data_IF_764010241698
#
_entry.id   IF_764010241698
#
_cell.length_a   1.000
_cell.length_b   1.000
_cell.length_c   1.000
_cell.angle_alpha   90.00
_cell.angle_beta   90.00
_cell.angle_gamma   90.00
#
_symmetry.space_group_name_H-M   'P 1'
#
loop_
_entity.id
_entity.type
_entity.pdbx_description
1 polymer ?
#
# COMPACT_ATOMS: atom_id res chain seq x y z
N UNK A 1 5.45 5.20 -8.24
CA UNK A 1 5.40 5.72 -6.79
C UNK A 1 5.12 4.85 -5.85
N UNK A 2 6.35 4.25 -4.78
CA UNK A 2 6.26 3.21 -3.73
C UNK A 2 5.82 3.52 -2.71
N UNK A 3 6.01 4.91 -2.00
CA UNK A 3 5.67 5.16 -0.58
C UNK A 3 4.81 6.51 -0.71
N UNK A 4 3.80 6.74 -0.42
CA UNK A 4 2.97 8.03 -0.54
C UNK A 4 2.34 8.38 0.96
N UNK A 5 1.74 9.57 1.19
CA UNK A 5 0.50 10.01 2.39
C UNK A 5 -0.01 8.91 2.19
N UNK A 6 -0.53 7.81 1.63
CA UNK A 6 -1.60 7.20 1.66
C UNK A 6 -0.53 5.62 2.31
N UNK A 7 0.58 5.42 2.06
CA UNK A 7 1.15 4.42 2.57
C UNK A 7 2.25 3.58 1.47
N UNK A 8 2.85 2.37 1.63
CA UNK A 8 4.08 1.74 1.48
C UNK A 8 2.88 0.89 0.36
N UNK A 9 3.58 0.12 -0.72
CA UNK A 9 2.94 -0.59 -1.87
C UNK A 9 4.18 -1.19 -2.40
N UNK A 10 5.63 -0.97 -1.93
CA UNK A 10 7.24 -1.43 -2.26
C UNK A 10 6.65 -3.58 -2.25
N UNK A 11 6.36 -4.31 -0.93
CA UNK A 11 6.61 -5.09 -0.58
C UNK A 11 5.53 -6.35 -1.10
N UNK A 12 6.13 -7.46 -1.47
CA UNK A 12 5.04 -8.72 -1.60
C UNK A 12 5.26 -9.93 -0.59
N UNK A 13 3.48 -10.26 -0.73
CA UNK A 13 2.99 -11.16 0.42
C UNK A 13 2.60 -12.07 -0.74
N UNK A 14 2.55 -13.49 -0.50
CA UNK A 14 2.32 -14.62 -1.65
C UNK A 14 0.40 -14.12 -1.12
N UNK A 15 -0.44 -14.27 0.25
CA UNK A 15 -1.67 -13.98 0.09
C UNK A 15 -2.07 -12.89 -0.39
N UNK A 16 -3.65 -13.16 -0.91
CA UNK A 16 -4.56 -12.33 -1.20
C UNK A 16 -5.75 -12.52 -0.51
N UNK A 17 -6.34 -10.96 -1.11
CA UNK A 17 -7.44 -10.86 -0.32
C UNK A 17 -9.21 -11.92 -0.96
N UNK A 18 -8.53 -12.18 -1.93
CA UNK A 18 -10.13 -12.77 -2.82
C UNK A 18 -8.80 -14.07 -3.75
N UNK A 19 -8.93 -15.10 -3.51
CA UNK A 19 -8.33 -16.17 -4.52
C UNK A 19 -9.26 -15.77 -6.11
N UNK A 20 -8.22 -16.01 -6.66
CA UNK A 20 -8.98 -15.61 -8.34
C UNK A 20 -9.73 -17.46 -8.68
N UNK A 21 -10.41 -17.49 -8.99
CA UNK A 21 -11.39 -19.05 -9.46
C UNK A 21 -10.98 -19.59 -10.66
N UNK A 22 -11.57 -18.16 -11.13
CA UNK A 22 -11.53 -17.77 -12.90
C UNK A 22 -11.26 -17.19 -12.79
N UNK A 23 -10.29 -16.54 -14.29
CA UNK A 23 -9.78 -15.78 -15.31
C UNK A 23 -10.80 -15.04 -15.41
N UNK A 24 -11.11 -13.87 -15.39
CA UNK A 24 -11.98 -12.72 -16.53
C UNK A 24 -10.98 -12.78 -17.74
N UNK A 25 -11.99 -11.94 -19.06
CA UNK A 25 -11.44 -11.47 -19.87
C UNK A 25 -10.84 -10.84 -20.07
N UNK A 26 -9.48 -10.21 -20.71
CA UNK A 26 -9.35 -8.83 -20.80
C UNK A 26 -9.99 -7.84 -21.77
N UNK A 27 -10.47 -6.48 -21.21
CA UNK A 27 -10.92 -6.06 -22.05
C UNK A 27 -10.39 -4.53 -21.81
N UNK A 28 -9.91 -4.55 -23.23
CA UNK A 28 -8.53 -3.30 -23.29
C UNK A 28 -9.42 -1.64 -24.26
N UNK A 29 -10.27 -2.06 -24.66
CA UNK A 29 -11.09 -1.11 -25.53
C UNK A 29 -12.42 -0.67 -25.11
N UNK A 30 -12.97 -1.18 -24.14
CA UNK A 30 -14.09 -0.36 -23.19
C UNK A 30 -13.68 0.13 -21.93
N UNK A 31 -13.76 1.09 -21.51
CA UNK A 31 -14.31 1.66 -20.36
C UNK A 31 -15.59 1.24 -20.14
N UNK A 32 -15.66 0.62 -18.34
CA UNK A 32 -16.78 0.40 -17.81
C UNK A 32 -16.61 0.94 -16.30
N UNK A 33 -17.55 1.51 -15.87
CA UNK A 33 -17.70 1.08 -14.22
C UNK A 33 -19.29 0.50 -13.95
N UNK A 34 -19.04 -0.68 -12.88
CA UNK A 34 -19.87 -1.06 -12.22
C UNK A 34 -21.89 -0.56 -12.03
N UNK A 35 -21.61 0.37 -12.07
CA UNK A 35 -22.68 1.35 -12.46
C UNK A 35 -23.36 1.75 -13.81
N UNK A 36 -23.31 0.36 -14.63
CA UNK A 36 -23.60 1.13 -16.05
C UNK A 36 -23.74 -0.31 -16.98
N UNK A 37 -24.02 -1.38 -15.65
CA UNK A 37 -24.51 -2.53 -16.49
C UNK A 37 -25.34 -3.20 -15.23
N UNK A 38 -25.30 -5.05 -15.58
CA UNK A 38 -25.80 -5.78 -14.52
C UNK A 38 -24.52 -6.65 -14.17
N UNK A 39 -24.64 -6.91 -12.83
CA UNK A 39 -23.38 -8.04 -12.64
C UNK A 39 -23.96 -9.45 -12.29
N UNK A 40 -23.49 -10.65 -12.97
CA UNK A 40 -23.69 -11.92 -12.52
C UNK A 40 -22.43 -12.34 -11.41
N UNK A 41 -22.30 -12.30 -10.39
CA UNK A 41 -21.18 -12.76 -9.54
C UNK A 41 -21.14 -14.46 -9.87
N UNK A 42 -22.28 -15.29 -9.83
CA UNK A 42 -22.27 -16.69 -9.65
C UNK A 42 -21.58 -16.87 -11.23
N UNK A 43 -21.83 -16.15 -12.31
CA UNK A 43 -21.71 -16.53 -13.48
C UNK A 43 -19.74 -15.97 -14.09
N UNK A 44 -20.23 -15.03 -13.26
CA UNK A 44 -19.02 -13.81 -13.27
C UNK A 44 -18.79 -13.25 -14.98
N UNK A 45 -19.96 -12.93 -14.78
CA UNK A 45 -20.62 -12.09 -15.97
C UNK A 45 -20.75 -10.67 -15.64
N UNK A 46 -20.45 -9.44 -16.48
CA UNK A 46 -21.06 -8.43 -16.32
C UNK A 46 -21.60 -7.85 -17.51
N UNK A 47 -22.52 -7.64 -17.86
CA UNK A 47 -23.40 -7.39 -18.90
C UNK A 47 -23.57 -5.50 -19.46
N UNK A 48 -23.35 -5.11 -20.51
CA UNK A 48 -23.65 -3.65 -20.21
C UNK A 48 -23.75 -3.43 -21.44
N UNK A 49 -24.60 -1.97 -22.20
CA UNK A 49 -24.95 -1.51 -23.50
C UNK A 49 -23.50 -1.04 -24.50
N UNK A 50 -23.31 -1.90 -25.11
CA UNK A 50 -22.28 -1.15 -26.24
C UNK A 50 -22.42 -0.98 -27.86
N UNK A 51 -22.54 0.43 -28.18
CA UNK A 51 -23.19 0.54 -29.47
C UNK A 51 -24.29 0.44 -29.37
N UNK A 52 -25.16 0.43 -28.85
CA UNK A 52 -26.90 0.14 -28.74
C UNK A 52 -27.37 -1.17 -29.15
N UNK A 53 -26.16 -2.56 -28.19
CA UNK A 53 -27.06 -3.81 -28.28
C UNK A 53 -26.11 -4.02 -26.83
N UNK A 54 -27.15 -4.94 -26.04
CA UNK A 54 -25.94 -5.84 -24.58
C UNK A 54 -24.79 -6.49 -24.83
N UNK A 55 -23.83 -6.46 -24.47
CA UNK A 55 -22.26 -7.07 -24.54
C UNK A 55 -22.43 -7.50 -23.16
N UNK A 56 -22.05 -8.71 -22.90
CA UNK A 56 -21.46 -9.71 -21.80
C UNK A 56 -20.21 -10.10 -21.91
N UNK A 57 -19.46 -9.55 -20.73
CA UNK A 57 -17.91 -9.60 -20.48
C UNK A 57 -17.64 -10.74 -19.32
N UNK A 58 -17.19 -11.19 -19.61
CA UNK A 58 -16.28 -12.09 -18.27
C UNK A 58 -15.82 -11.50 -17.25
N UNK A 59 -15.75 -11.16 -16.18
CA UNK A 59 -15.37 -10.74 -14.91
C UNK A 59 -14.51 -11.50 -14.10
N UNK A 60 -15.18 -12.53 -14.74
CA UNK A 60 -14.14 -13.86 -13.77
C UNK A 60 -14.43 -14.42 -12.43
N UNK A 61 -14.65 -15.36 -11.55
CA UNK A 61 -15.01 -15.55 -10.34
C UNK A 61 -13.98 -15.65 -9.37
N UNK A 62 -14.48 -14.82 -8.00
CA UNK A 62 -13.40 -15.21 -6.58
C UNK A 62 -13.85 -15.93 -5.40
N UNK A 63 -13.29 -16.37 -4.64
CA UNK A 63 -13.70 -17.25 -3.41
C UNK A 63 -12.29 -16.20 -2.14
N UNK A 64 -13.07 -16.68 -1.06
CA UNK A 64 -12.81 -16.14 -0.09
C UNK A 64 -11.63 -17.36 0.73
N UNK A 65 -10.14 -16.27 0.58
CA UNK A 65 -9.35 -17.28 0.41
C UNK A 65 -9.09 -17.82 2.41
N UNK A 66 -8.36 -19.00 2.95
CA UNK A 66 -8.20 -19.26 4.14
C UNK A 66 -7.09 -18.01 4.97
N UNK A 67 -7.61 -17.77 6.28
CA UNK A 67 -6.10 -16.70 6.50
C UNK A 67 -4.98 -17.69 7.17
N UNK A 68 -4.01 -16.60 7.13
CA UNK A 68 -2.57 -17.01 7.21
C UNK A 68 -1.78 -16.25 8.47
N UNK A 69 -0.75 -16.66 9.07
CA UNK A 69 -0.32 -16.39 10.58
C UNK A 69 -0.34 -14.52 9.79
N UNK A 70 0.48 -14.14 8.93
CA UNK A 70 0.47 -12.89 8.74
C UNK A 70 -0.83 -11.74 8.51
N UNK A 71 -1.93 -12.28 7.72
CA UNK A 71 -2.64 -11.89 7.32
C UNK A 71 -4.66 -12.82 7.19
N UNK A 72 -5.04 -12.06 7.81
CA UNK A 72 -6.61 -12.31 7.84
C UNK A 72 -7.72 -11.60 6.74
N UNK A 73 -8.12 -12.26 5.69
CA UNK A 73 -8.75 -11.89 5.03
C UNK A 73 -9.74 -11.24 5.42
N UNK A 74 -10.87 -9.74 4.74
CA UNK A 74 -12.00 -9.22 5.37
C UNK A 74 -12.98 -10.02 5.58
N UNK A 75 -13.47 -10.90 3.98
CA UNK A 75 -14.57 -11.87 3.89
C UNK A 75 -14.48 -13.14 5.51
N UNK A 76 -13.26 -13.19 5.68
CA UNK A 76 -13.23 -14.78 6.49
C UNK A 76 -13.71 -13.72 7.80
N UNK A 77 -13.25 -12.47 8.02
CA UNK A 77 -13.90 -11.92 9.59
C UNK A 77 -15.20 -11.88 9.65
N UNK A 78 -15.64 -11.22 8.32
CA UNK A 78 -16.94 -10.83 8.26
C UNK A 78 -17.83 -11.81 8.63
N UNK A 79 -16.95 -13.18 8.00
CA UNK A 79 -17.65 -14.34 8.38
C UNK A 79 -17.95 -14.94 10.32
N UNK A 80 -17.09 -14.60 10.76
CA UNK A 80 -17.05 -14.86 11.92
C UNK A 80 -17.60 -14.61 12.81
N UNK A 81 -17.76 -12.64 12.40
CA UNK A 81 -18.47 -11.63 13.21
C UNK A 81 -19.98 -12.44 12.85
N UNK A 82 -20.57 -12.49 11.67
CA UNK A 82 -21.94 -12.85 11.30
C UNK A 82 -22.55 -14.37 12.57
N UNK A 83 -21.36 -14.67 11.73
CA UNK A 83 -21.62 -16.39 12.96
C UNK A 83 -21.78 -16.52 14.41
N UNK A 84 -20.65 -15.34 15.22
CA UNK A 84 -20.78 -14.78 16.69
C UNK A 84 -22.02 -14.09 17.00
N UNK A 85 -22.96 -13.34 16.07
CA UNK A 85 -24.26 -12.83 16.12
C UNK A 85 -25.27 -13.72 16.43
N UNK A 86 -24.93 -14.68 14.98
CA UNK A 86 -26.02 -15.57 15.15
C UNK A 86 -26.25 -16.45 15.87
N UNK A 87 -25.35 -17.07 16.30
CA UNK A 87 -25.31 -17.68 17.58
C UNK A 87 -25.73 -16.71 18.87
N UNK A 88 -25.14 -15.74 19.27
CA UNK A 88 -25.96 -14.96 19.93
C UNK A 88 -27.48 -14.72 20.03
N UNK A 89 -27.98 -14.66 19.01
CA UNK A 89 -29.13 -14.64 18.87
C UNK A 89 -30.17 -15.84 18.97
N UNK A 90 -29.29 -17.30 19.54
CA UNK A 90 -29.62 -18.65 20.06
C UNK A 90 -30.52 -19.05 18.26
N UNK A 91 -29.90 -19.19 17.12
CA UNK A 91 -30.24 -19.64 16.08
C UNK A 91 -29.32 -21.19 15.87
N UNK A 92 -29.86 -22.26 15.50
CA UNK A 92 -28.73 -23.47 15.40
C UNK A 92 -28.04 -23.14 14.47
N UNK A 93 -26.92 -24.09 15.32
CA UNK A 93 -25.12 -24.04 14.66
C UNK A 93 -25.07 -24.09 13.03
N UNK A 94 -26.35 -25.09 12.33
CA UNK A 94 -26.01 -25.42 10.68
C UNK A 94 -26.54 -24.24 10.10
N UNK A 95 -27.63 -23.51 10.58
CA UNK A 95 -27.70 -21.98 9.95
C UNK A 95 -26.47 -21.06 9.90
N UNK A 96 -25.94 -20.58 11.06
CA UNK A 96 -25.17 -19.83 11.54
C UNK A 96 -23.69 -20.29 10.61
N UNK A 97 -23.78 -21.45 9.92
CA UNK A 97 -22.57 -21.81 9.10
C UNK A 97 -22.94 -21.48 8.36
N UNK A 98 -23.50 -21.75 7.39
CA UNK A 98 -24.46 -21.60 6.11
C UNK A 98 -24.20 -20.07 5.84
N UNK A 99 -24.76 -19.07 7.11
CA UNK A 99 -24.12 -17.76 7.04
C UNK A 99 -23.08 -17.07 7.05
N UNK A 100 -22.39 -17.79 7.59
CA UNK A 100 -20.86 -17.50 7.44
C UNK A 100 -20.38 -17.53 6.65
N UNK A 101 -20.53 -18.98 5.88
CA UNK A 101 -19.97 -18.93 4.29
C UNK A 101 -20.56 -18.35 3.50
N UNK A 102 -22.04 -18.27 3.72
CA UNK A 102 -23.00 -17.08 2.37
C UNK A 102 -22.19 -15.73 2.96
N UNK A 103 -21.99 -15.19 4.00
CA UNK A 103 -20.92 -13.93 4.06
C UNK A 103 -19.61 -13.60 3.11
N UNK A 104 -18.63 -14.59 4.06
CA UNK A 104 -17.49 -14.45 3.01
C UNK A 104 -17.75 -14.55 1.46
N UNK A 105 -18.56 -14.97 0.64
CA UNK A 105 -18.63 -14.67 -0.49
C UNK A 105 -19.17 -13.26 -0.57
N UNK A 106 -20.09 -13.14 -0.38
CA UNK A 106 -21.32 -11.82 -0.16
C UNK A 106 -20.02 -10.87 0.04
N UNK A 107 -18.49 -10.64 0.85
CA UNK A 107 -18.47 -9.78 1.13
C UNK A 107 -16.52 -9.94 -0.47
N UNK A 108 -16.28 -10.73 -0.75
CA UNK A 108 -15.54 -11.08 -1.78
C UNK A 108 -16.02 -10.28 -3.26
N UNK A 109 -16.78 -10.95 -3.39
CA UNK A 109 -18.26 -10.60 -4.71
C UNK A 109 -17.89 -9.02 -4.72
N UNK A 110 -18.36 -8.11 -3.92
CA UNK A 110 -18.38 -6.63 -3.31
C UNK A 110 -17.16 -6.48 -3.37
N UNK A 111 -16.00 -6.85 -3.05
CA UNK A 111 -14.74 -5.92 -3.25
C UNK A 111 -14.72 -5.18 -2.27
N UNK A 112 -14.05 -3.50 -2.91
CA UNK A 112 -14.35 -2.31 -1.82
C UNK A 112 -15.14 -2.42 -1.17
N UNK A 113 -16.45 -2.55 -1.58
CA UNK A 113 -17.85 -2.51 -0.76
C UNK A 113 -17.86 -3.44 -0.03
N UNK A 114 -17.71 -4.42 -0.07
CA UNK A 114 -17.68 -5.85 0.69
C UNK A 114 -17.99 -5.52 2.31
N UNK A 115 -17.30 -4.75 3.16
CA UNK A 115 -17.66 -4.38 4.52
C UNK A 115 -18.96 -3.78 4.62
N UNK A 116 -19.65 -3.57 3.79
CA UNK A 116 -21.07 -3.23 4.12
C UNK A 116 -21.92 -4.34 4.07
N UNK A 117 -21.57 -5.86 3.71
CA UNK A 117 -22.39 -7.15 3.98
C UNK A 117 -22.51 -7.10 4.87
N UNK A 118 -21.69 -6.32 6.18
CA UNK A 118 -21.88 -6.93 7.74
C UNK A 118 -22.27 -5.55 8.42
N UNK A 119 -23.88 -6.13 8.53
CA UNK A 119 -24.37 -4.54 9.56
C UNK A 119 -23.87 -3.77 10.49
N UNK A 120 -23.60 -2.61 10.98
CA UNK A 120 -23.15 -2.45 11.83
C UNK A 120 -21.64 -2.59 11.66
N UNK A 121 -20.69 -3.00 10.97
CA UNK A 121 -19.60 -3.75 10.91
C UNK A 121 -18.12 -2.63 11.83
N UNK A 122 -18.34 -3.00 13.05
CA UNK A 122 -17.31 -1.67 13.97
C UNK A 122 -16.21 -2.37 13.49
N UNK A 123 -15.17 -0.97 14.00
CA UNK A 123 -13.56 -1.13 13.80
C UNK A 123 -13.32 -2.12 14.36
N UNK A 124 -13.84 -2.40 15.49
CA UNK A 124 -13.02 -3.26 16.74
C UNK A 124 -13.48 -5.15 16.57
N UNK A 125 -14.74 -5.48 15.65
CA UNK A 125 -15.33 -6.56 15.21
C UNK A 125 -14.22 -6.99 13.86
N UNK A 126 -14.09 -5.63 13.11
CA UNK A 126 -13.17 -5.99 11.97
C UNK A 126 -11.38 -5.77 12.20
N UNK A 127 -11.13 -5.69 13.60
CA UNK A 127 -9.28 -5.46 14.21
C UNK A 127 -9.00 -5.16 12.88
N UNK A 128 -7.83 -6.11 12.84
CA UNK A 128 -6.89 -5.82 12.10
C UNK A 128 -7.01 -6.62 10.48
N UNK A 129 -7.80 -7.17 10.05
CA UNK A 129 -8.17 -8.44 8.77
C UNK A 129 -8.46 -6.64 7.72
N UNK A 130 -7.55 -7.85 6.60
CA UNK A 130 -7.24 -7.11 5.50
C UNK A 130 -5.88 -6.34 5.71
N UNK A 131 -5.02 -6.48 6.29
CA UNK A 131 -3.89 -5.41 6.76
C UNK A 131 -2.70 -6.32 6.68
N UNK A 132 -1.56 -5.78 6.16
CA UNK A 132 -0.07 -6.51 6.25
C UNK A 132 0.14 -6.58 7.57
N UNK A 133 1.00 -7.47 8.55
CA UNK A 133 1.36 -7.45 9.66
C UNK A 133 2.31 -7.02 9.59
N UNK A 134 3.32 -7.58 8.59
CA UNK A 134 4.95 -8.08 8.64
C UNK A 134 5.46 -6.77 7.56
N UNK A 135 4.71 -5.87 7.40
CA UNK A 135 4.95 -4.89 6.29
C UNK A 135 5.80 -3.82 7.01
N UNK A 136 6.46 -2.95 6.23
CA UNK A 136 6.85 -1.63 6.65
C UNK A 136 5.79 -0.62 6.36
N UNK A 137 5.01 0.15 7.23
CA UNK A 137 4.36 1.08 6.58
C UNK A 137 3.29 0.55 5.49
N UNK A 138 2.24 -0.15 5.79
CA UNK A 138 1.86 -0.40 4.55
C UNK A 138 0.73 0.63 4.30
N UNK A 139 -0.08 0.28 3.00
CA UNK A 139 -1.38 0.88 2.82
C UNK A 139 -2.53 0.34 3.02
N UNK A 140 -3.41 0.62 3.36
CA UNK A 140 -4.85 0.22 4.08
C UNK A 140 -5.12 -0.59 3.27
N UNK A 141 -5.52 -2.22 3.78
CA UNK A 141 -6.14 -2.82 2.70
C UNK A 141 -5.10 -3.47 1.53
N UNK A 142 -4.28 -3.78 2.00
CA UNK A 142 -2.73 -3.88 1.35
C UNK A 142 -3.04 -5.00 -0.13
N UNK A 143 -2.79 -4.66 -1.16
CA UNK A 143 -3.20 -5.30 -2.44
C UNK A 143 -1.49 -5.98 -2.62
N UNK A 144 -1.57 -7.37 -2.76
CA UNK A 144 0.36 -7.64 -2.54
C UNK A 144 0.40 -7.63 -4.54
N UNK A 145 -0.58 -8.03 -5.43
CA UNK A 145 -0.48 -7.88 -6.55
C UNK A 145 -0.49 -6.66 -7.35
N UNK A 146 -0.50 -5.52 -6.53
CA UNK A 146 -0.10 -3.82 -6.90
C UNK A 146 0.85 -3.94 -6.58
N UNK A 147 2.02 -4.48 -6.00
CA UNK A 147 3.40 -4.11 -5.42
C UNK A 147 4.22 -3.82 -6.33
N UNK A 148 5.35 -2.77 -5.92
CA UNK A 148 6.57 -2.97 -7.10
C UNK A 148 7.32 -4.52 -7.00
N UNK A 149 7.43 -4.78 -6.26
CA UNK A 149 8.46 -6.01 -6.65
C UNK A 149 8.00 -7.15 -7.34
N UNK A 150 6.29 -7.19 -7.29
CA UNK A 150 5.29 -8.13 -8.05
C UNK A 150 5.85 -7.32 -9.28
N UNK A 151 5.16 -6.65 -9.60
CA UNK A 151 5.44 -5.55 -11.01
C UNK A 151 7.22 -5.90 -11.90
N UNK A 152 8.44 -5.88 -10.56
CA UNK A 152 9.53 -6.06 -10.87
C UNK A 152 9.99 -7.72 -11.41
N UNK A 153 8.78 -8.51 -10.57
CA UNK A 153 8.89 -10.08 -11.35
C UNK A 153 7.97 -10.56 -12.55
N UNK A 154 7.05 -9.86 -12.87
CA UNK A 154 6.34 -10.06 -13.66
C UNK A 154 7.03 -10.21 -15.11
N UNK A 155 6.40 -10.58 -15.97
CA UNK A 155 7.35 -11.23 -17.44
C UNK A 155 6.00 -11.19 -18.07
N UNK A 156 5.64 -10.24 -19.11
CA UNK A 156 4.25 -10.33 -20.39
C UNK A 156 5.75 -11.28 -21.65
N UNK A 157 4.79 -12.11 -21.49
CA UNK A 157 5.38 -13.20 -22.59
C UNK A 157 4.58 -13.42 -23.83
N UNK A 158 4.99 -12.40 -24.85
CA UNK A 158 4.34 -12.20 -26.25
C UNK A 158 4.23 -13.41 -27.25
N UNK A 159 3.42 -13.61 -27.91
CA UNK A 159 3.61 -15.04 -29.20
C UNK A 159 4.58 -15.30 -30.08
N UNK A 160 5.10 -14.18 -29.99
CA UNK A 160 6.33 -13.31 -31.11
C UNK A 160 7.87 -14.23 -30.68
N UNK A 161 7.43 -14.78 -29.35
CA UNK A 161 8.26 -15.17 -28.01
C UNK A 161 9.49 -13.56 -27.42
N UNK A 162 9.03 -13.10 -27.61
CA UNK A 162 9.65 -11.44 -26.89
C UNK A 162 8.99 -11.14 -25.66
N UNK A 163 9.69 -10.38 -24.60
CA UNK A 163 9.52 -10.79 -23.18
C UNK A 163 9.13 -9.12 -23.04
N UNK A 164 8.54 -8.51 -21.89
CA UNK A 164 8.20 -7.42 -21.56
C UNK A 164 8.09 -7.27 -20.38
N UNK A 165 9.21 -6.00 -19.90
CA UNK A 165 8.89 -5.91 -17.98
C UNK A 165 9.09 -4.68 -17.63
N UNK A 166 8.46 -4.61 -16.64
CA UNK A 166 8.95 -3.31 -15.90
C UNK A 166 10.13 -2.80 -15.56
N UNK A 167 10.24 -1.62 -16.00
CA UNK A 167 11.55 -1.11 -15.31
C UNK A 167 10.93 -0.09 -14.97
N UNK A 168 11.20 -0.57 -13.24
CA UNK A 168 11.05 1.28 -12.48
C UNK A 168 12.36 1.93 -12.29
N UNK A 169 12.15 2.95 -12.02
CA UNK A 169 12.65 3.98 -11.03
C UNK A 169 11.62 4.01 -9.67
N UNK A 170 12.26 4.28 -8.43
CA UNK A 170 11.54 4.39 -7.43
C UNK A 170 11.45 5.86 -6.95
N UNK A 171 10.13 6.22 -6.58
CA UNK A 171 10.16 7.49 -5.94
C UNK A 171 8.94 7.37 -4.96
N UNK A 172 8.72 8.44 -3.86
CA UNK A 172 7.75 8.48 -3.28
C UNK A 172 7.32 10.20 -3.26
N UNK A 173 6.37 9.89 -3.01
CA UNK A 173 5.36 11.55 -2.89
C UNK A 173 5.09 11.92 -1.33
N UNK A 174 4.99 13.25 -0.99
CA UNK A 174 3.96 13.60 0.02
C UNK A 174 2.38 13.59 -0.11
N UNK A 175 1.91 12.88 -1.29
CA UNK A 175 0.74 12.49 -2.14
C UNK A 175 -0.49 13.65 -0.92
N UNK A 176 -0.37 14.76 -0.75
CA UNK A 176 -1.24 15.57 -0.05
C UNK A 176 -2.30 15.99 -1.06
N UNK A 177 -3.86 16.11 -1.24
CA UNK A 177 -4.25 16.51 -2.15
C UNK A 177 -5.04 18.16 -1.59
N UNK A 178 -4.07 18.71 -1.23
CA UNK A 178 -4.09 20.20 -0.66
C UNK A 178 -3.51 21.11 -1.75
N UNK A 179 -2.72 20.57 -2.38
CA UNK A 179 -2.14 21.39 -3.51
C UNK A 179 -0.60 22.22 -2.02
N UNK A 180 -0.22 21.64 -1.06
CA UNK A 180 0.38 22.12 -0.25
C UNK A 180 1.77 21.58 -0.15
N UNK A 181 2.75 22.38 0.32
CA UNK A 181 4.13 21.26 0.64
C UNK A 181 4.24 20.10 1.84
N UNK A 182 4.46 19.19 1.24
CA UNK A 182 4.92 17.67 2.04
C UNK A 182 4.99 18.82 3.03
N UNK A 183 4.43 17.21 4.52
CA UNK A 183 4.93 17.28 5.80
C UNK A 183 6.08 16.77 6.69
N UNK A 184 6.16 16.05 5.69
CA UNK A 184 7.34 15.00 5.74
C UNK A 184 8.65 14.82 6.41
N UNK A 185 8.71 16.21 6.73
CA UNK A 185 10.06 16.79 8.18
C UNK A 185 9.82 16.78 9.30
N UNK A 186 8.61 16.78 10.05
CA UNK A 186 8.51 16.66 11.50
C UNK A 186 6.72 15.87 11.76
N UNK A 187 7.06 14.80 12.73
CA UNK A 187 5.67 14.05 12.81
C UNK A 187 5.06 14.64 14.25
N UNK A 188 5.08 15.69 14.03
CA UNK A 188 4.29 16.45 15.52
C UNK A 188 2.71 16.79 15.46
N UNK A 189 1.89 16.82 15.01
CA UNK A 189 0.42 16.88 14.24
C UNK A 189 -0.15 15.68 13.90
N UNK A 190 -1.23 15.14 14.47
CA UNK A 190 -1.70 13.75 14.54
C UNK A 190 -3.01 13.78 13.51
N UNK A 191 -2.39 15.00 13.05
CA UNK A 191 -3.44 15.19 11.28
C UNK A 191 -2.72 15.09 10.36
N UNK A 192 -2.41 14.01 9.54
CA UNK A 192 -2.05 13.91 8.00
C UNK A 192 -2.46 14.90 7.05
N UNK A 193 -2.05 15.51 6.27
CA UNK A 193 -2.96 16.94 4.99
C UNK A 193 -4.35 16.36 4.71
N UNK A 194 -4.16 14.92 4.12
CA UNK A 194 -5.64 14.35 3.94
C UNK A 194 -6.62 13.74 4.80
N UNK A 195 -6.05 13.90 5.95
CA UNK A 195 -6.71 13.20 6.61
C UNK A 195 -7.33 13.50 8.04
N UNK A 196 -7.52 15.05 7.61
CA UNK A 196 -8.37 16.26 8.83
C UNK A 196 -9.74 15.47 9.10
N UNK A 197 -9.79 15.18 10.32
CA UNK A 197 -11.02 14.47 10.63
C UNK A 197 -12.06 15.47 10.95
N UNK A 198 -13.64 14.84 10.66
CA UNK A 198 -14.32 15.83 11.45
C UNK A 198 -13.95 16.69 12.70
N UNK A 199 -13.85 17.86 12.71
CA UNK A 199 -13.77 18.32 13.91
C UNK A 199 -14.44 18.61 15.40
N UNK A 200 -15.30 17.59 15.38
CA UNK A 200 -16.06 16.95 15.94
C UNK A 200 -17.10 16.18 16.04
N UNK A 201 -18.01 15.40 17.08
CA UNK A 201 -18.45 13.98 16.98
C UNK A 201 -19.69 14.65 15.89
N UNK A 202 -20.43 15.63 16.51
CA UNK A 202 -21.48 16.26 15.54
C UNK A 202 -21.48 16.08 14.12
N UNK A 203 -19.86 16.78 13.70
CA UNK A 203 -19.39 16.76 12.59
C UNK A 203 -19.34 15.50 11.36
N UNK A 204 -19.00 14.62 12.76
CA UNK A 204 -18.35 13.56 12.33
C UNK A 204 -20.40 12.63 11.81
N UNK A 205 -20.74 12.78 12.87
CA UNK A 205 -22.18 11.93 12.72
C UNK A 205 -22.93 12.87 10.94
N UNK A 206 -22.74 14.06 11.21
CA UNK A 206 -23.29 14.77 10.00
C UNK A 206 -22.67 13.91 8.56
N UNK A 207 -21.44 13.68 8.69
CA UNK A 207 -20.70 13.44 7.42
C UNK A 207 -21.18 11.54 7.34
N UNK A 208 -21.08 11.00 8.22
CA UNK A 208 -21.39 9.72 7.95
C UNK A 208 -23.36 9.39 7.74
N UNK A 209 -24.03 10.06 8.01
CA UNK A 209 -25.28 10.24 7.68
C UNK A 209 -25.71 10.36 6.45
N UNK A 210 -27.07 9.19 5.77
CA UNK A 210 -26.99 9.15 4.12
C UNK A 210 -27.01 10.40 3.62
N UNK A 211 -26.71 11.13 2.52
CA UNK A 211 -27.06 12.23 1.40
C UNK A 211 -28.38 12.02 0.98
N UNK A 212 -29.18 12.88 1.86
CA UNK A 212 -30.51 13.32 1.34
C UNK A 212 -30.18 14.57 0.45
N UNK A 213 -30.51 13.70 -0.81
CA UNK A 213 -30.67 14.78 -2.33
C UNK A 213 -32.14 15.48 -2.02
N UNK A 214 -32.53 16.77 -2.25
CA UNK A 214 -34.12 16.99 -2.49
C UNK A 214 -34.33 16.95 -3.74
N UNK A 215 -35.44 15.94 -4.19
CA UNK A 215 -36.16 15.73 -5.15
C UNK A 215 -35.25 14.29 -5.67
N UNK A 216 -35.35 13.65 -4.79
CA UNK A 216 -34.76 12.33 -5.69
C UNK A 216 -34.88 11.44 -4.49
N UNK A 217 -35.85 10.31 -5.18
CA UNK A 217 -36.13 9.20 -4.28
C UNK A 217 -34.97 8.03 -4.45
N UNK A 218 -33.81 7.99 -4.15
CA UNK A 218 -32.79 7.35 -3.38
C UNK A 218 -33.03 6.55 -2.78
N UNK A 219 -33.08 5.29 -2.42
CA UNK A 219 -33.17 4.60 -1.48
C UNK A 219 -31.97 3.79 -1.03
N UNK A 220 -31.12 4.00 -0.66
CA UNK A 220 -29.64 2.79 -0.12
C UNK A 220 -30.24 1.26 -0.26
N UNK A 221 -29.62 0.33 -1.36
CA UNK A 221 -29.75 -1.02 -1.49
C UNK A 221 -29.21 -1.22 -0.23
N UNK A 222 -28.51 -0.96 0.29
CA UNK A 222 -28.03 -1.80 2.08
C UNK A 222 -28.76 -1.50 2.62
N UNK A 223 -29.80 0.08 2.87
CA UNK A 223 -30.99 -0.49 4.15
C UNK A 223 -32.29 -0.97 3.62
N UNK A 224 -32.36 -1.41 2.20
CA UNK A 224 -33.26 -2.02 1.47
C UNK A 224 -33.10 -3.78 1.60
N UNK A 225 -32.18 -3.95 1.66
CA UNK A 225 -31.68 -5.21 2.19
C UNK A 225 -31.25 -5.76 3.59
N UNK A 226 -31.20 -4.64 4.30
CA UNK A 226 -30.84 -4.97 6.10
C UNK A 226 -31.97 -5.27 6.44
N UNK A 227 -31.95 -6.50 7.53
CA UNK A 227 -32.79 -7.47 8.43
C UNK A 227 -33.17 -7.13 9.76
N UNK A 228 -31.09 -7.88 9.75
CA UNK A 228 -30.92 -8.36 11.23
C UNK A 228 -29.56 -8.00 11.85
N UNK A 229 -28.98 -7.81 12.46
CA UNK A 229 -27.49 -7.61 12.91
C UNK A 229 -26.67 -8.77 12.45
N UNK A 230 -27.59 -10.04 12.22
CA UNK A 230 -27.19 -11.45 12.49
C UNK A 230 -26.98 -11.88 10.97
N UNK A 231 -27.78 -11.33 9.88
CA UNK A 231 -28.26 -11.79 8.86
C UNK A 231 -27.28 -11.06 7.65
N UNK A 232 -26.49 -11.42 6.90
CA UNK A 232 -25.77 -10.45 5.98
C UNK A 232 -26.55 -9.79 4.72
N UNK A 233 -26.02 -8.69 4.72
CA UNK A 233 -26.51 -7.93 3.31
C UNK A 233 -26.16 -7.99 2.03
N UNK A 234 -27.14 -8.91 1.79
CA UNK A 234 -26.78 -9.17 -0.06
C UNK A 234 -27.18 -7.36 -0.85
N UNK A 235 -26.54 -7.02 -1.08
CA UNK A 235 -26.73 -5.72 -1.58
C UNK A 235 -26.37 -5.64 -3.06
N UNK A 236 -27.04 -5.38 -4.05
CA UNK A 236 -26.38 -4.64 -5.53
C UNK A 236 -25.49 -3.68 -5.80
N UNK A 237 -24.65 -3.86 -5.81
CA UNK A 237 -23.15 -2.20 -5.92
C UNK A 237 -23.61 -1.11 -7.52
N UNK A 238 -24.60 -1.90 -8.35
CA UNK A 238 -24.80 -0.95 -9.53
C UNK A 238 -25.90 -0.05 -8.91
N UNK A 239 -26.49 -0.13 -7.70
CA UNK A 239 -27.70 0.45 -7.08
C UNK A 239 -26.82 1.28 -6.44
N UNK A 240 -25.41 1.10 -5.83
CA UNK A 240 -25.06 1.92 -4.79
C UNK A 240 -24.85 3.07 -5.49
N UNK A 241 -24.77 4.20 -4.56
CA UNK A 241 -24.51 5.74 -5.03
C UNK A 241 -22.74 5.99 -4.08
N UNK A 242 -21.98 5.92 -4.63
CA UNK A 242 -20.28 6.12 -3.96
C UNK A 242 -20.45 7.56 -3.18
N UNK A 243 -20.01 7.29 -2.13
CA UNK A 243 -20.43 8.47 -1.34
C UNK A 243 -19.23 8.11 0.14
N UNK A 244 -18.86 8.80 0.81
CA UNK A 244 -18.44 8.81 2.28
C UNK A 244 -18.86 7.78 3.07
N UNK A 245 -20.17 7.37 2.89
CA UNK A 245 -20.85 6.32 3.71
C UNK A 245 -20.18 4.63 3.62
N UNK A 246 -19.98 4.65 2.24
CA UNK A 246 -19.60 3.35 1.91
C UNK A 246 -18.29 2.90 1.46
N UNK A 247 -17.36 3.76 1.82
CA UNK A 247 -15.90 3.87 1.80
C UNK A 247 -15.51 3.77 4.00
N UNK A 248 -14.26 3.08 3.95
CA UNK A 248 -13.99 3.18 5.46
C UNK A 248 -12.79 4.43 6.02
N UNK A 249 -13.54 5.54 5.75
CA UNK A 249 -13.06 6.47 6.04
C UNK A 249 -11.98 6.68 7.01
N UNK A 250 -12.86 6.13 8.51
CA UNK A 250 -12.47 6.66 9.76
C UNK A 250 -11.40 5.19 9.67
N UNK A 251 -11.09 4.40 9.09
CA UNK A 251 -10.14 3.60 9.37
C UNK A 251 -9.15 3.96 8.46
N UNK A 252 -9.44 4.61 7.35
CA UNK A 252 -8.33 4.81 6.23
C UNK A 252 -7.09 6.11 6.94
N UNK A 253 -8.16 6.83 7.39
CA UNK A 253 -6.99 7.99 7.93
C UNK A 253 -6.22 7.39 9.11
N UNK A 254 -6.15 6.34 9.48
CA UNK A 254 -5.37 5.72 10.76
C UNK A 254 -3.91 4.91 9.38
N UNK A 255 -4.10 5.63 8.46
CA UNK A 255 -2.91 4.54 7.45
C UNK A 255 -2.26 5.79 6.83
N UNK A 256 -2.60 7.05 7.00
CA UNK A 256 -2.45 8.42 6.51
C UNK A 256 -1.08 8.61 7.25
N UNK A 257 -0.13 8.96 6.38
CA UNK A 257 0.96 8.92 7.13
C UNK A 257 1.30 10.86 6.12
N UNK A 258 2.43 11.06 6.80
CA UNK A 258 3.39 12.51 6.25
C UNK A 258 3.74 12.28 4.79
N UNK A 259 3.27 11.44 4.63
CA UNK A 259 4.18 11.19 2.76
C UNK A 259 4.91 10.76 2.47
N UNK A 260 5.65 10.18 1.45
CA UNK A 260 6.78 10.38 0.90
C UNK A 260 7.74 11.66 0.29
N UNK A 261 9.22 11.39 -0.12
CA UNK A 261 9.46 11.83 -1.20
C UNK A 261 10.65 11.22 -1.97
N UNK A 262 10.17 12.04 -2.99
CA UNK A 262 11.56 12.23 -4.51
C UNK A 262 12.71 12.34 -4.20
N UNK A 263 13.36 11.67 -4.44
CA UNK A 263 15.11 11.61 -4.28
C UNK A 263 15.41 11.44 -5.50
N UNK A 264 16.23 12.56 -6.10
CA UNK A 264 16.81 12.35 -7.79
C UNK A 264 18.39 12.76 -7.33
N UNK A 265 18.91 12.08 -8.66
CA UNK A 265 20.57 12.09 -8.40
C UNK A 265 20.78 12.46 -9.91
N UNK A 266 20.53 14.02 -9.81
CA UNK A 266 20.60 14.98 -10.85
C UNK A 266 22.38 15.55 -11.30
N UNK A 267 22.55 16.09 -12.77
CA UNK A 267 23.86 16.55 -12.45
C UNK A 267 23.79 18.17 -12.26
N UNK A 268 22.59 18.32 -12.07
CA UNK A 268 22.19 19.82 -11.75
C UNK A 268 20.71 20.26 -11.16
N UNK A 269 20.34 21.40 -10.96
CA UNK A 269 19.24 21.76 -9.83
C UNK A 269 18.36 22.78 -11.36
N UNK A 270 18.59 22.70 -12.78
CA UNK A 270 17.42 23.05 -13.57
C UNK A 270 16.41 21.52 -14.13
N UNK A 271 15.33 22.50 -13.86
CA UNK A 271 13.92 21.52 -14.14
C UNK A 271 14.45 20.43 -15.49
N UNK A 272 15.08 20.95 -16.73
CA UNK A 272 15.35 20.08 -17.50
C UNK A 272 16.28 18.43 -16.64
N UNK A 273 17.34 19.01 -16.28
CA UNK A 273 18.46 18.02 -15.50
C UNK A 273 18.05 16.97 -14.64
N UNK A 274 16.74 17.83 -13.71
CA UNK A 274 16.22 17.11 -12.71
C UNK A 274 15.29 16.20 -13.56
N UNK A 275 14.69 16.38 -14.51
CA UNK A 275 13.36 15.70 -15.59
C UNK A 275 14.49 14.73 -16.43
N UNK A 276 15.81 14.88 -16.66
CA UNK A 276 16.59 14.31 -17.76
C UNK A 276 16.76 12.97 -16.58
N UNK A 277 17.01 13.32 -15.45
CA UNK A 277 17.58 11.70 -14.56
C UNK A 277 16.39 11.62 -13.97
N UNK A 278 15.05 11.62 -13.76
CA UNK A 278 14.08 10.97 -13.36
C UNK A 278 14.00 10.30 -14.41
N UNK A 279 13.66 10.84 -15.96
CA UNK A 279 13.91 9.50 -17.44
C UNK A 279 14.78 8.56 -17.28
N UNK A 280 15.93 8.75 -16.79
CA UNK A 280 17.07 7.84 -16.70
C UNK A 280 16.81 6.87 -15.60
N UNK A 281 15.95 7.27 -14.40
CA UNK A 281 15.74 6.46 -13.54
C UNK A 281 16.07 6.34 -12.13
N UNK A 282 17.36 7.72 -11.98
CA UNK A 282 18.17 7.74 -11.07
C UNK A 282 17.57 8.49 -9.83
N UNK A 283 16.55 7.56 -9.04
CA UNK A 283 15.82 7.92 -8.33
C UNK A 283 15.72 7.21 -7.16
N UNK A 284 15.10 7.39 -6.09
CA UNK A 284 15.22 6.79 -5.01
C UNK A 284 14.15 7.40 -4.13
N UNK A 285 12.80 6.69 -3.77
CA UNK A 285 12.01 6.84 -2.36
C UNK A 285 12.41 7.22 -1.35
N UNK A 286 12.24 7.98 -0.44
CA UNK A 286 12.17 8.25 0.91
C UNK A 286 10.36 8.16 1.71
N UNK A 287 10.51 7.84 2.97
CA UNK A 287 9.16 7.69 3.58
C UNK A 287 9.02 9.27 4.45
N UNK A 288 9.62 10.15 3.75
CA UNK A 288 9.22 11.29 4.18
C UNK A 288 10.73 12.35 4.91
N UNK A 289 11.15 11.45 5.51
CA UNK A 289 13.06 12.09 5.79
C UNK A 289 13.88 12.24 4.84
N UNK A 290 14.60 13.16 4.84
CA UNK A 290 15.99 13.45 3.62
C UNK A 290 16.91 12.47 3.91
N UNK A 291 16.63 10.91 3.68
CA UNK A 291 17.66 10.36 3.47
C UNK A 291 18.56 10.66 2.66
N UNK A 292 19.59 10.38 2.60
CA UNK A 292 20.84 10.25 1.13
C UNK A 292 21.12 9.01 1.08
N UNK A 293 20.73 8.45 -0.17
CA UNK A 293 21.54 6.83 -0.72
C UNK A 293 22.09 7.23 -2.30
N UNK A 294 23.09 6.44 -2.18
CA UNK A 294 23.51 5.70 -3.41
C UNK A 294 23.45 4.36 -3.33
N UNK A 295 23.33 4.02 -4.49
CA UNK A 295 23.66 2.42 -5.13
C UNK A 295 24.13 2.44 -6.35
N UNK A 296 25.55 1.83 -6.34
CA UNK A 296 26.37 1.74 -7.99
C UNK A 296 26.84 0.44 -7.94
N UNK A 297 26.73 -0.10 -8.99
CA UNK A 297 27.59 -1.36 -9.54
C UNK A 297 28.61 -0.60 -10.01
N UNK A 298 29.65 -1.37 -9.15
CA UNK A 298 31.38 -1.27 -9.08
C UNK A 298 32.02 -2.01 -9.96
N UNK A 299 31.73 -2.97 -10.27
CA UNK A 299 32.18 -3.68 -11.48
C UNK A 299 31.00 -4.74 -12.43
N UNK A 300 31.46 -4.30 -13.84
CA UNK A 300 30.62 -4.53 -14.86
C UNK A 300 31.84 -5.93 -15.03
N UNK A 301 32.15 -6.97 -14.38
CA UNK A 301 32.71 -7.97 -15.24
C UNK A 301 34.19 -7.73 -16.21
N UNK A 302 34.19 -6.33 -17.01
CA UNK A 302 34.87 -6.45 -17.80
C UNK A 302 36.35 -5.39 -17.61
N UNK A 303 35.82 -4.41 -16.15
CA UNK A 303 36.45 -3.66 -15.75
C UNK A 303 36.68 -3.20 -14.17
N UNK A 304 37.59 -2.86 -13.49
CA UNK A 304 36.96 -2.79 -11.95
C UNK A 304 37.21 -1.18 -11.62
N UNK A 305 37.23 -0.41 -12.68
CA UNK A 305 36.82 0.59 -12.79
C UNK A 305 35.33 1.38 -13.37
N UNK A 306 34.31 0.71 -13.72
CA UNK A 306 33.66 1.13 -14.64
C UNK A 306 32.14 1.16 -13.38
N UNK A 307 31.64 2.43 -12.75
CA UNK A 307 30.69 2.35 -11.96
C UNK A 307 29.13 2.60 -12.81
N UNK A 308 28.22 2.42 -11.98
CA UNK A 308 27.01 2.05 -13.21
C UNK A 308 26.09 3.11 -11.55
N UNK A 309 25.28 3.59 -12.15
CA UNK A 309 24.55 4.28 -10.70
C UNK A 309 22.71 3.15 -10.65
N UNK A 310 22.51 3.60 -9.55
CA UNK A 310 21.11 3.39 -9.54
C UNK A 310 20.11 3.74 -11.20
N UNK A 311 19.17 2.84 -11.72
CA UNK A 311 18.28 2.77 -12.85
C UNK A 311 19.25 2.65 -14.19
N UNK A 312 20.68 2.32 -13.61
CA UNK A 312 20.97 1.39 -14.93
C UNK A 312 20.71 0.41 -15.58
N UNK A 313 20.74 -0.56 -16.84
CA UNK A 313 20.50 -1.66 -17.12
C UNK A 313 21.82 -2.01 -17.50
N UNK A 314 22.43 -3.24 -17.39
CA UNK A 314 23.74 -3.61 -17.46
C UNK A 314 23.52 -4.89 -18.45
N UNK A 315 24.68 -5.42 -19.14
CA UNK A 315 24.75 -6.96 -19.53
C UNK A 315 26.04 -7.44 -19.18
N UNK A 316 25.97 -8.49 -17.87
CA UNK A 316 27.36 -8.75 -17.35
C UNK A 316 27.41 -10.24 -17.58
N UNK A 317 28.81 -10.70 -17.45
CA UNK A 317 28.51 -12.32 -17.84
C UNK A 317 29.50 -13.15 -16.60
N UNK A 318 29.91 -11.74 -15.52
CA UNK A 318 30.21 -12.70 -14.66
C UNK A 318 29.62 -11.93 -13.23
N UNK A 319 30.12 -12.26 -11.96
CA UNK A 319 28.98 -11.96 -10.78
C UNK A 319 29.17 -10.37 -10.49
N UNK A 320 27.89 -10.03 -10.41
CA UNK A 320 28.03 -8.05 -10.44
C UNK A 320 28.52 -7.83 -8.61
N UNK A 321 29.42 -6.63 -8.62
CA UNK A 321 29.50 -6.23 -7.03
C UNK A 321 28.94 -4.85 -6.78
N UNK A 322 28.41 -4.74 -5.86
CA UNK A 322 28.05 -3.34 -5.77
C UNK A 322 28.43 -2.60 -4.46
N UNK A 323 28.30 -1.01 -4.45
CA UNK A 323 28.84 -0.49 -3.72
C UNK A 323 27.06 0.32 -3.07
N UNK A 324 27.21 0.28 -1.84
CA UNK A 324 25.99 1.33 -0.94
C UNK A 324 26.38 1.80 -0.01
N UNK A 325 26.07 3.79 -0.50
CA UNK A 325 26.55 4.37 0.77
C UNK A 325 25.22 4.95 1.07
N UNK A 326 24.95 5.15 2.24
CA UNK A 326 23.54 5.99 2.82
C UNK A 326 24.10 6.76 3.97
N UNK A 327 23.44 8.07 4.02
CA UNK A 327 23.27 8.74 5.34
C UNK A 327 22.04 9.25 5.88
N UNK A 328 21.99 9.07 7.15
CA UNK A 328 20.69 9.50 7.55
C UNK A 328 20.03 11.00 7.77
N UNK A 329 18.89 11.24 7.19
CA UNK A 329 18.46 12.48 7.37
C UNK A 329 18.88 13.23 8.45
N UNK A 330 18.77 14.94 8.38
CA UNK A 330 19.11 15.46 9.27
C UNK A 330 17.79 15.69 10.71
N UNK A 331 18.65 15.36 11.68
CA UNK A 331 17.57 15.53 13.31
C UNK A 331 16.60 17.40 13.07
N UNK A 332 15.58 17.03 13.00
CA UNK A 332 15.11 18.15 13.10
C UNK A 332 14.77 19.11 14.42
N UNK A 333 15.31 20.37 14.34
CA UNK A 333 15.18 21.26 15.33
C UNK A 333 13.78 22.11 15.60
N UNK A 334 12.89 22.25 16.78
CA UNK A 334 11.53 22.75 16.85
C UNK A 334 11.86 24.31 15.93
N UNK A 335 10.34 24.53 15.92
CA UNK A 335 10.44 25.81 14.81
C UNK A 335 10.75 25.87 13.72
N UNK A 336 10.39 27.01 13.02
CA UNK A 336 10.92 26.77 11.82
C UNK A 336 12.11 28.08 11.86
N UNK A 337 12.96 27.94 10.89
CA UNK A 337 14.23 29.10 11.29
C UNK A 337 13.87 30.06 10.99
N UNK A 338 14.36 31.56 11.55
CA UNK A 338 14.44 32.80 11.57
C UNK A 338 14.09 33.34 10.24
N UNK A 339 15.10 33.01 9.26
CA UNK A 339 14.52 33.52 7.74
C UNK A 339 13.26 33.07 6.91
N UNK A 340 12.73 32.14 7.32
CA UNK A 340 11.59 31.75 7.02
C UNK A 340 10.24 32.55 7.54
N UNK A 341 10.61 32.93 8.83
CA UNK A 341 9.42 34.05 9.41
C UNK A 341 9.65 35.48 9.13
N UNK A 342 11.21 36.12 8.49
CA UNK A 342 11.28 37.12 8.47
C UNK A 342 10.68 37.53 6.61
N UNK A 343 10.81 36.13 5.58
CA UNK A 343 10.47 36.15 4.48
C UNK A 343 8.96 36.21 4.38
N UNK A 344 8.40 35.36 5.11
CA UNK A 344 6.88 35.13 5.28
C UNK A 344 6.12 35.89 5.89
N UNK A 345 6.46 36.00 7.35
CA UNK A 345 5.50 36.30 8.09
C UNK A 345 5.37 35.37 9.34
N UNK A 346 5.18 35.48 10.79
CA UNK A 346 4.46 34.62 11.48
C UNK A 346 2.79 34.13 11.25
N UNK A 347 1.95 34.79 10.58
CA UNK A 347 0.51 34.65 9.88
C UNK A 347 0.92 33.36 9.15
N UNK A 348 1.31 33.17 7.80
CA UNK A 348 1.93 32.63 6.77
C UNK A 348 2.20 31.51 7.24
N UNK A 349 3.00 31.78 7.89
CA UNK A 349 4.38 30.38 8.55
C UNK A 349 3.30 29.34 8.94
N UNK A 350 2.48 29.95 10.31
CA UNK A 350 1.78 29.25 10.82
C UNK A 350 0.59 28.38 10.20
N UNK A 351 -0.08 29.11 9.21
CA UNK A 351 -0.71 28.72 8.03
C UNK A 351 -0.21 27.52 7.04
N UNK A 352 0.95 27.63 6.51
CA UNK A 352 1.54 26.71 6.02
C UNK A 352 2.25 25.55 6.18
N UNK A 353 2.58 25.50 7.33
CA UNK A 353 3.51 24.74 8.21
C UNK A 353 3.31 24.86 9.76
N UNK A 354 2.10 24.96 10.06
CA UNK A 354 2.38 24.93 11.49
C UNK A 354 3.06 25.31 12.52
N UNK A 355 3.90 26.64 11.51
CA UNK A 355 5.17 27.35 12.11
C UNK A 355 6.33 26.07 12.46
N UNK A 356 6.17 24.86 12.01
CA UNK A 356 6.81 23.90 12.04
C UNK A 356 7.88 23.37 10.56
N UNK A 357 8.47 23.87 10.08
CA UNK A 357 9.44 23.93 8.59
C UNK A 357 10.07 23.19 8.56
N UNK A 358 10.79 23.04 7.92
CA UNK A 358 12.43 22.04 7.52
C UNK A 358 13.28 22.70 8.37
N UNK A 359 13.91 22.71 9.32
CA UNK A 359 14.73 23.36 10.23
C UNK A 359 16.14 22.00 10.69
N UNK A 360 17.00 21.84 10.08
CA UNK A 360 18.16 20.53 9.93
C UNK A 360 18.86 20.97 11.40
N UNK A 361 19.23 20.34 12.05
CA UNK A 361 20.08 20.48 13.17
C UNK A 361 21.46 20.35 12.31
N UNK A 362 22.65 20.20 12.86
CA UNK A 362 24.35 19.88 12.76
C UNK A 362 24.12 18.34 12.68
N UNK A 363 23.31 17.56 13.36
CA UNK A 363 23.23 16.23 13.61
C UNK A 363 22.18 15.45 12.67
N UNK A 364 22.82 13.82 12.27
CA UNK A 364 22.50 13.48 11.53
C UNK A 364 21.90 12.13 12.32
N UNK A 365 20.43 11.66 11.77
CA UNK A 365 19.85 10.28 12.35
C UNK A 365 21.09 9.10 11.88
N UNK A 366 21.05 8.23 12.62
CA UNK A 366 21.95 7.10 11.90
C UNK A 366 21.68 6.27 11.25
N UNK A 367 22.22 5.38 10.24
CA UNK A 367 21.44 4.16 9.26
C UNK A 367 21.96 3.05 10.04
N UNK A 368 20.66 2.19 10.49
CA UNK A 368 21.07 0.89 11.44
C UNK A 368 21.20 -0.35 10.77
N UNK A 369 20.52 -0.09 9.43
CA UNK A 369 20.89 -1.04 8.38
C UNK A 369 20.83 -0.81 6.96
N UNK A 370 21.01 -1.69 6.37
CA UNK A 370 20.78 -1.58 4.35
C UNK A 370 20.19 -3.11 4.52
N UNK A 371 19.37 -3.33 3.68
CA UNK A 371 18.87 -4.62 3.39
C UNK A 371 18.92 -4.43 1.82
N UNK A 372 19.05 -5.45 1.36
CA UNK A 372 19.82 -5.36 -0.56
C UNK A 372 18.26 -6.70 -0.80
N UNK A 373 17.31 -6.53 -1.96
CA UNK A 373 15.94 -6.74 -2.42
C UNK A 373 16.61 -7.49 -3.99
N UNK A 374 16.54 -8.75 -4.03
CA UNK A 374 17.10 -9.46 -5.23
C UNK A 374 15.64 -9.87 -5.51
N UNK A 375 15.35 -9.62 -7.16
CA UNK A 375 14.30 -9.41 -7.90
C UNK A 375 14.52 -10.47 -9.13
N UNK A 376 13.86 -11.58 -9.13
CA UNK A 376 14.23 -12.54 -10.38
C UNK A 376 12.81 -12.25 -11.40
N UNK A 377 12.51 -12.00 -12.50
CA UNK A 377 11.67 -11.87 -13.05
C UNK A 377 11.17 -13.60 -13.75
N UNK A 378 9.64 -13.67 -13.61
CA UNK A 378 9.42 -15.18 -14.46
C UNK A 378 9.66 -15.24 -15.11
N UNK A 379 10.41 -16.96 -15.64
CA UNK A 379 10.28 -17.29 -16.77
C UNK A 379 9.67 -18.08 -17.98
N UNK A 380 8.87 -18.50 -17.42
CA UNK A 380 7.27 -19.00 -17.84
C UNK A 380 5.92 -18.73 -17.80
N UNK A 381 5.13 -18.57 -18.61
CA UNK A 381 3.66 -18.14 -17.95
C UNK A 381 2.74 -18.54 -16.89
N UNK A 382 2.20 -17.97 -15.85
CA UNK A 382 1.97 -18.61 -14.96
C UNK A 382 2.75 -19.01 -13.49
N UNK A 383 4.04 -18.89 -13.87
CA UNK A 383 5.20 -18.64 -13.17
C UNK A 383 4.24 -18.30 -11.22
N UNK A 384 4.49 -19.36 -10.26
CA UNK A 384 4.59 -18.39 -9.16
C UNK A 384 5.39 -17.45 -9.00
N UNK A 385 5.78 -15.87 -8.24
CA UNK A 385 6.33 -15.05 -7.98
C UNK A 385 7.09 -14.99 -6.58
N UNK A 386 6.22 -15.84 -5.40
CA UNK A 386 7.11 -16.02 -4.46
C UNK A 386 8.17 -16.28 -4.48
N UNK A 387 8.65 -17.27 -5.08
CA UNK A 387 10.28 -17.73 -4.78
C UNK A 387 11.03 -16.66 -5.73
N UNK A 388 10.75 -15.85 -6.82
CA UNK A 388 10.83 -15.00 -7.37
C UNK A 388 11.38 -13.23 -6.87
N UNK A 389 11.04 -13.29 -5.16
CA UNK A 389 11.28 -11.83 -4.84
C UNK A 389 11.53 -12.36 -3.31
N UNK A 390 13.00 -11.84 -3.58
CA UNK A 390 13.63 -12.16 -2.11
C UNK A 390 13.83 -10.90 -1.46
N UNK A 391 12.81 -10.83 -0.45
CA UNK A 391 12.46 -9.64 0.45
C UNK A 391 12.70 -10.12 1.93
N UNK A 392 14.24 -9.84 2.90
CA UNK A 392 15.02 -8.85 2.47
C UNK A 392 16.15 -10.50 2.30
N UNK A 393 17.06 -10.43 1.00
CA UNK A 393 18.54 -11.30 0.34
C UNK A 393 19.17 -11.27 1.65
N UNK A 394 19.65 -10.10 1.54
CA UNK A 394 21.38 -9.36 2.43
C UNK A 394 20.58 -7.97 3.45
N UNK A 395 20.89 -8.75 4.69
CA UNK A 395 21.19 -7.68 5.47
C UNK A 395 22.69 -7.65 6.22
N UNK A 396 22.75 -6.05 6.00
CA UNK A 396 24.00 -5.47 6.65
C UNK A 396 23.92 -4.53 7.88
N UNK A 397 24.28 -4.68 8.66
CA UNK A 397 24.11 -4.21 10.15
C UNK A 397 25.02 -3.17 9.81
N UNK A 398 24.89 -1.55 10.29
CA UNK A 398 25.81 -0.61 10.19
C UNK A 398 26.13 -0.07 11.04
N UNK A 399 27.64 0.14 11.48
CA UNK A 399 28.26 1.22 12.51
C UNK A 399 27.43 1.94 13.07
N UNK A 400 26.52 1.97 14.24
CA UNK A 400 26.17 2.89 14.40
C UNK A 400 27.00 4.53 15.01
N UNK A 401 28.24 4.38 15.25
CA UNK A 401 29.15 4.80 16.03
C UNK A 401 29.82 6.19 14.79
N UNK A 402 29.67 5.56 13.13
CA UNK A 402 30.24 6.41 12.52
C UNK A 402 29.09 7.32 11.76
N UNK A 403 29.21 8.56 10.77
CA UNK A 403 28.62 8.74 9.72
C UNK A 403 27.96 8.56 8.74
N UNK A 404 26.74 7.87 8.76
CA UNK A 404 26.60 7.42 7.51
C UNK A 404 26.99 5.65 8.08
N UNK A 405 26.78 5.03 6.37
CA UNK A 405 26.90 3.25 6.23
C UNK A 405 27.20 3.26 5.03
N UNK A 406 28.23 2.41 4.76
CA UNK A 406 29.20 2.15 3.60
C UNK A 406 29.21 0.73 3.24
N UNK A 407 28.49 -0.20 2.32
CA UNK A 407 28.59 -1.30 2.34
C UNK A 407 28.76 -1.89 1.20
N UNK A 408 29.60 -2.58 0.80
CA UNK A 408 29.87 -3.44 -0.85
C UNK A 408 28.98 -5.27 -0.59
N UNK A 409 29.03 -6.04 -1.35
CA UNK A 409 28.34 -6.71 -2.02
C UNK A 409 28.29 -7.67 -3.12
N UNK A 410 28.49 -8.81 -3.40
CA UNK A 410 28.55 -9.66 -4.61
C UNK A 410 27.71 -10.70 -4.39
N UNK A 411 26.99 -10.86 -5.78
CA UNK A 411 26.00 -12.04 -6.24
C UNK A 411 26.30 -12.48 -6.83
N UNK A 412 27.43 -13.95 -6.12
CA UNK A 412 28.14 -15.15 -6.33
C UNK A 412 27.31 -16.04 -6.95
N UNK A 413 25.88 -16.16 -7.02
CA UNK A 413 24.79 -16.64 -7.84
C UNK A 413 24.62 -16.47 -9.02
N UNK A 414 25.06 -14.44 -9.85
CA UNK A 414 24.52 -14.37 -11.05
C UNK A 414 24.97 -15.05 -12.22
N UNK A 415 26.01 -15.44 -12.17
CA UNK A 415 26.58 -16.06 -13.13
C UNK A 415 25.60 -17.51 -13.42
N UNK A 416 25.47 -17.93 -12.37
CA UNK A 416 24.95 -19.53 -12.24
C UNK A 416 23.05 -19.43 -12.70
N UNK A 417 22.54 -18.33 -12.65
CA UNK A 417 21.25 -18.25 -12.24
C UNK A 417 21.03 -17.77 -14.31
N UNK A 418 21.90 -17.32 -14.89
CA UNK A 418 21.66 -17.30 -16.12
C UNK A 418 19.97 -16.80 -16.92
N UNK A 419 19.81 -15.67 -15.92
CA UNK A 419 18.16 -14.85 -16.19
C UNK A 419 18.35 -13.54 -15.23
N UNK A 420 17.93 -12.72 -16.28
CA UNK A 420 18.30 -11.20 -15.45
C UNK A 420 17.55 -11.25 -13.98
N UNK A 421 18.07 -10.35 -13.52
CA UNK A 421 18.13 -9.98 -12.15
C UNK A 421 17.73 -8.01 -12.06
N UNK A 422 16.68 -8.04 -10.97
CA UNK A 422 16.91 -6.72 -11.03
C UNK A 422 17.08 -6.39 -8.90
N UNK A 423 17.77 -5.45 -9.08
CA UNK A 423 18.81 -5.75 -7.47
C UNK A 423 18.18 -3.69 -6.66
N UNK A 424 17.42 -3.87 -5.81
CA UNK A 424 17.65 -2.62 -5.06
C UNK A 424 17.70 -2.64 -3.87
N UNK A 425 17.84 -1.43 -2.89
CA UNK A 425 18.18 -1.35 -1.43
C UNK A 425 16.82 -0.47 -0.48
N UNK A 426 17.18 -0.95 1.33
CA UNK A 426 16.60 -0.08 1.78
C UNK A 426 17.72 0.30 2.91
N UNK A 427 17.64 1.62 2.95
CA UNK A 427 18.94 1.97 4.28
C UNK A 427 17.63 2.29 5.12
N UNK A 428 17.59 1.92 6.63
CA UNK A 428 16.77 1.99 7.79
C UNK A 428 17.36 2.68 8.68
N UNK A 429 16.53 4.07 8.76
CA UNK A 429 17.37 4.72 9.83
C UNK A 429 17.39 4.28 11.36
N UNK A 430 17.56 5.10 12.40
CA UNK A 430 17.27 4.72 13.54
C UNK A 430 15.85 4.80 13.90
N UNK A 431 15.13 4.36 14.77
CA UNK A 431 14.07 4.71 15.07
C UNK A 431 13.60 5.86 15.44
N UNK A 432 12.49 6.38 14.51
CA UNK A 432 11.95 7.36 14.87
C UNK A 432 10.64 7.98 15.11
N UNK A 433 9.45 8.69 15.87
CA UNK A 433 8.31 9.08 15.83
C UNK A 433 8.25 9.08 14.53
N UNK A 434 6.57 8.18 14.18
CA UNK A 434 6.13 8.44 12.43
C UNK A 434 4.75 8.25 13.19
N UNK A 435 3.85 9.33 11.79
CA UNK A 435 1.96 9.14 12.22
C UNK A 435 1.76 7.92 11.32
N UNK A 436 0.73 7.38 12.39
CA UNK A 436 0.22 6.36 11.89
C UNK A 436 0.81 5.00 10.79
N UNK A 437 2.15 4.99 11.16
CA UNK A 437 2.70 3.77 10.44
C UNK A 437 2.57 2.54 10.73
N UNK A 438 2.02 2.32 11.83
CA UNK A 438 1.62 0.86 12.10
C UNK A 438 -0.32 1.20 11.55
N UNK A 439 -0.59 1.72 11.26
CA UNK A 439 -2.05 1.41 10.53
C UNK A 439 -3.13 0.89 11.57
N UNK A 440 -3.78 0.47 11.40
CA UNK A 440 -5.36 -0.16 12.19
C UNK A 440 -4.18 -1.87 12.73
N UNK A 441 -4.39 -1.74 13.49
CA UNK A 441 -3.73 -2.86 14.42
C UNK A 441 -4.39 -3.97 15.47
N UNK A 442 -4.55 -4.80 16.13
CA UNK A 442 -4.47 -5.48 17.16
C UNK A 442 -3.48 -5.54 18.02
N UNK A 443 -3.51 -4.60 19.29
CA UNK A 443 -2.44 -4.33 20.62
C UNK A 443 -2.01 -5.78 20.88
N UNK A 444 -2.78 -6.78 20.62
CA UNK A 444 -2.90 -7.92 21.28
C UNK A 444 -1.34 -9.11 20.81
N UNK A 445 -1.61 -8.81 19.45
CA UNK A 445 -0.38 -8.89 18.38
C UNK A 445 0.99 -8.36 18.51
N UNK A 446 1.12 -7.37 19.73
CA UNK A 446 2.07 -6.62 19.93
C UNK A 446 2.75 -7.70 21.29
N UNK A 447 2.21 -8.78 21.40
CA UNK A 447 2.85 -10.13 22.07
C UNK A 447 2.79 -11.47 21.72
N UNK A 448 3.85 -12.46 21.58
CA UNK A 448 3.83 -13.96 21.07
C UNK A 448 3.14 -14.50 21.54
N UNK A 449 1.58 -14.50 22.51
CA UNK A 449 0.67 -15.53 22.58
C UNK A 449 -0.68 -14.63 21.97
N UNK A 450 -0.52 -13.17 21.95
CA UNK A 450 -1.74 -13.35 20.94
C UNK A 450 -1.38 -13.40 19.63
N UNK A 451 -0.61 -13.75 19.06
CA UNK A 451 -0.62 -14.66 17.63
C UNK A 451 -1.68 -15.83 17.36
N UNK A 452 -1.69 -16.81 18.34
CA UNK A 452 -2.34 -17.86 18.54
C UNK A 452 -3.99 -17.83 18.99
N UNK A 453 -4.32 -16.72 19.02
CA UNK A 453 -5.80 -16.30 19.16
C UNK A 453 -6.33 -15.35 18.05
N UNK A 454 -6.98 -15.98 16.80
CA UNK A 454 -7.69 -14.98 15.82
C UNK A 454 -8.57 -14.42 16.44
N UNK A 455 -8.65 -13.73 17.67
CA UNK A 455 -9.83 -12.55 17.99
C UNK A 455 -9.16 -11.56 18.40
N UNK A 456 -9.12 -10.26 17.61
CA UNK A 456 -8.65 -8.97 18.27
C UNK A 456 -9.19 -8.65 19.10
N UNK A 457 -8.74 -8.81 20.67
CA UNK A 457 -9.57 -8.10 22.02
C UNK A 457 -9.66 -6.83 21.83
N UNK A 458 -8.40 -6.02 21.32
CA UNK A 458 -8.09 -4.22 21.42
C UNK A 458 -7.52 -4.22 20.29
N UNK A 459 -8.51 -3.41 19.60
CA UNK A 459 -8.65 -2.75 18.17
C UNK A 459 -7.61 -1.45 18.89
N UNK A 460 -6.71 -0.80 18.16
CA UNK A 460 -6.17 0.28 17.95
C UNK A 460 -5.97 0.61 16.63
N UNK A 461 -6.92 1.81 16.34
CA UNK A 461 -6.27 2.82 15.56
C UNK A 461 -5.36 3.64 15.64
N UNK A 462 -3.79 3.63 14.99
CA UNK A 462 -3.32 4.76 14.68
C UNK A 462 -3.86 6.06 14.97
N UNK A 463 -4.11 7.32 15.52
CA UNK A 463 -4.88 8.56 15.57
C UNK A 463 -3.55 9.46 16.00
#
# INVERSE_FOLDING_TARGET
EIYSGHGNSEEYRSWRSADVIRDGEPVLDQYFSFQMGELDFEQGTFTMEVDGADAVFDIGTQSCPEPSDNYVPLCWRAGEVIYERCIFENNPQEECERRMIETRQLVVDRGRTGQNVVPNFTNDEKGDAGQCRDCYSPAMNYVPGGSAQYGLALTKFDEDGTKHRFRYGFIGSSDNHQAAAGSGYKEIFATSVDGSGPKSEFKDKVLHMERVYLGDEYESPIWKAYSADDIPVAFDINELRLGFNVIEWARQRGFYTTGGMAAVHSEGRSKEQIWEALKRHETYATSGPRILLWFNLVNDGSSKDVTKPMGSTVTLKHDPTFEVKAMGSFKQKPGCPEDAYRALGEERVHQLCYDECYYPSDERNKITRIEVVRVLPQVYEDQPVDERIQDAWKTHYCDTTQTGCSYTFTDNEYSDLKTDVSYYVRAIEEPSLQINVKGAHCADHDSAEGHAHGGCQKFKLCT
#
